data_IF_997319585033
#
_entry.id   IF_997319585033
#
_cell.length_a   1.000
_cell.length_b   1.000
_cell.length_c   1.000
_cell.angle_alpha   90.00
_cell.angle_beta   90.00
_cell.angle_gamma   90.00
#
_symmetry.space_group_name_H-M   'P 1'
#
loop_
_entity.id
_entity.type
_entity.pdbx_description
1 polymer ?
#
# COMPACT_ATOMS: atom_id res chain seq x y z
N UNK A 1 -50.10 19.47 7.05
CA UNK A 1 -49.58 19.28 5.84
C UNK A 1 -48.47 19.07 6.22
N UNK A 2 -47.94 17.62 6.40
CA UNK A 2 -46.35 17.46 6.86
C UNK A 2 -45.71 17.11 5.32
N UNK A 3 -44.58 17.56 4.91
CA UNK A 3 -43.57 17.89 4.18
C UNK A 3 -42.56 16.88 4.63
N UNK A 4 -42.82 15.82 3.89
CA UNK A 4 -41.86 14.52 4.01
C UNK A 4 -41.00 14.27 3.48
N UNK A 5 -39.91 15.30 3.62
CA UNK A 5 -38.10 15.64 3.18
C UNK A 5 -37.66 14.41 2.75
N UNK A 6 -37.71 13.60 1.52
CA UNK A 6 -37.33 12.33 0.95
C UNK A 6 -36.28 12.41 1.00
N UNK A 7 -35.38 11.73 1.82
CA UNK A 7 -34.05 11.29 1.70
C UNK A 7 -34.22 9.55 0.95
N UNK A 8 -33.76 10.08 -0.67
CA UNK A 8 -32.82 9.43 -1.11
C UNK A 8 -32.23 8.49 -0.86
N UNK A 9 -32.22 7.03 -0.41
CA UNK A 9 -31.40 6.53 -0.14
C UNK A 9 -30.02 5.99 -1.07
N UNK A 10 -29.34 5.80 -0.69
CA UNK A 10 -28.00 5.64 -2.32
C UNK A 10 -27.12 4.82 -1.72
N UNK A 11 -27.47 3.49 -2.34
CA UNK A 11 -26.58 2.06 -2.02
C UNK A 11 -25.56 1.75 -3.03
N UNK A 12 -24.31 1.89 -2.73
CA UNK A 12 -22.94 1.50 -3.33
C UNK A 12 -22.38 0.46 -2.75
N UNK A 13 -21.97 -0.10 -3.66
CA UNK A 13 -20.97 -1.30 -3.96
C UNK A 13 -19.71 -1.09 -4.09
N UNK A 14 -19.37 -1.69 -3.00
CA UNK A 14 -17.88 -2.21 -3.25
C UNK A 14 -17.27 -3.38 -4.40
N UNK A 15 -16.59 -2.27 -5.03
CA UNK A 15 -15.81 -3.28 -6.38
C UNK A 15 -14.47 -4.13 -6.14
N UNK A 16 -13.53 -3.32 -5.10
CA UNK A 16 -12.40 -4.10 -4.96
C UNK A 16 -12.09 -3.06 -3.12
N UNK A 17 -11.95 -3.92 -1.97
CA UNK A 17 -12.22 -3.27 -0.92
C UNK A 17 -10.69 -2.91 -0.39
N UNK A 18 -10.85 -2.04 0.08
CA UNK A 18 -9.37 -1.30 1.07
C UNK A 18 -9.94 -1.22 2.65
N UNK A 19 -9.11 -1.46 3.22
CA UNK A 19 -9.81 -2.35 4.82
C UNK A 19 -10.20 -2.86 5.18
N UNK A 20 -10.73 -4.09 4.33
CA UNK A 20 -11.38 -5.17 4.49
C UNK A 20 -11.25 -6.11 5.00
N UNK A 21 -11.53 -7.63 5.20
CA UNK A 21 -11.11 -7.98 6.15
C UNK A 21 -10.67 -9.47 4.57
N UNK A 22 -11.12 -9.26 3.51
CA UNK A 22 -10.53 -9.77 2.13
C UNK A 22 -9.65 -9.37 1.87
N UNK A 23 -8.53 -9.54 2.96
CA UNK A 23 -7.09 -9.50 3.61
C UNK A 23 -6.25 -10.71 3.09
N UNK A 24 -6.68 -11.87 2.24
CA UNK A 24 -5.22 -12.87 1.82
C UNK A 24 -5.14 -12.70 0.57
N UNK A 25 -6.01 -12.58 -0.38
CA UNK A 25 -5.42 -12.73 -2.12
C UNK A 25 -4.51 -11.44 -2.55
N UNK A 26 -4.78 -10.31 -2.03
CA UNK A 26 -4.15 -9.11 -2.12
C UNK A 26 -2.73 -9.16 -1.57
N UNK A 27 -2.93 -9.39 -0.68
CA UNK A 27 -1.44 -9.79 0.44
C UNK A 27 -0.40 -11.32 -0.16
N UNK A 28 -1.39 -12.03 -0.61
CA UNK A 28 -0.47 -12.86 -1.50
C UNK A 28 -0.38 -12.77 -3.00
N UNK A 29 -1.12 -11.48 -3.66
CA UNK A 29 -0.54 -10.84 -4.38
C UNK A 29 0.46 -10.14 -4.45
N UNK A 30 0.80 -9.71 -3.87
CA UNK A 30 1.56 -8.86 -3.08
C UNK A 30 3.05 -9.39 -3.50
N UNK A 31 3.11 -10.52 -2.19
CA UNK A 31 4.45 -11.36 -2.11
C UNK A 31 4.32 -11.79 -3.11
N UNK A 32 3.59 -12.59 -4.59
CA UNK A 32 4.14 -13.31 -5.37
C UNK A 32 4.95 -12.01 -6.15
N UNK A 33 4.48 -11.12 -6.17
CA UNK A 33 5.26 -9.91 -7.33
C UNK A 33 6.47 -9.59 -6.49
N UNK A 34 6.39 -9.88 -5.14
CA UNK A 34 7.99 -9.30 -4.19
C UNK A 34 9.04 -10.71 -4.48
N UNK A 35 8.55 -11.69 -4.77
CA UNK A 35 9.34 -12.91 -4.66
C UNK A 35 9.47 -13.01 -6.21
N UNK A 36 9.12 -12.65 -7.18
CA UNK A 36 9.57 -11.99 -8.42
C UNK A 36 10.34 -10.95 -8.81
N UNK A 37 10.54 -9.85 -7.90
CA UNK A 37 11.32 -9.12 -7.59
C UNK A 37 12.79 -9.56 -7.96
N UNK A 38 13.46 -9.57 -8.95
CA UNK A 38 15.15 -9.86 -9.17
C UNK A 38 15.64 -8.58 -9.54
N UNK A 39 17.19 -8.74 -9.49
CA UNK A 39 18.49 -7.67 -9.62
C UNK A 39 18.09 -6.59 -8.40
N UNK A 40 18.19 -5.30 -9.00
CA UNK A 40 18.71 -4.22 -8.22
C UNK A 40 17.46 -3.77 -7.19
N UNK A 41 16.24 -5.11 -7.36
CA UNK A 41 15.19 -4.58 -6.34
C UNK A 41 14.90 -5.10 -5.30
N UNK A 42 15.62 -6.39 -5.08
CA UNK A 42 15.75 -7.82 -4.41
C UNK A 42 15.74 -7.08 -2.92
N UNK A 43 16.71 -6.02 -2.59
CA UNK A 43 16.62 -5.90 -0.97
C UNK A 43 15.51 -5.01 -0.48
N UNK A 44 14.87 -4.26 -1.45
CA UNK A 44 13.40 -3.34 -1.44
C UNK A 44 12.28 -4.66 -1.28
N UNK A 45 12.37 -5.40 -1.99
CA UNK A 45 11.41 -6.31 -1.87
C UNK A 45 11.32 -7.54 -0.71
N UNK A 46 12.50 -7.51 0.01
CA UNK A 46 12.58 -7.87 1.31
C UNK A 46 12.52 -7.26 2.51
N UNK A 47 12.50 -5.63 2.20
CA UNK A 47 12.39 -4.56 3.08
C UNK A 47 10.67 -4.97 2.99
N UNK A 48 10.43 -4.55 2.15
CA UNK A 48 8.52 -4.40 1.57
C UNK A 48 8.15 -5.68 2.02
N UNK A 49 8.29 -6.48 1.93
CA UNK A 49 7.62 -8.10 2.64
C UNK A 49 7.58 -8.33 3.95
N UNK A 50 8.67 -7.49 4.53
CA UNK A 50 8.84 -7.75 6.41
C UNK A 50 8.20 -6.28 6.51
N UNK A 51 7.69 -5.41 5.53
CA UNK A 51 6.92 -3.99 6.62
C UNK A 51 5.79 -3.54 6.49
N UNK A 52 5.07 -4.33 5.40
CA UNK A 52 3.95 -4.32 5.28
C UNK A 52 2.59 -4.88 6.08
N UNK A 53 2.24 -4.07 6.23
CA UNK A 53 0.29 -4.88 7.08
C UNK A 53 -0.42 -4.10 6.08
N UNK A 54 -1.07 -5.28 5.81
CA UNK A 54 -2.44 -5.12 5.08
C UNK A 54 -2.64 -4.02 3.73
N UNK A 55 -2.47 -2.97 4.28
CA UNK A 55 -2.30 -1.93 3.28
C UNK A 55 -1.22 -0.86 3.70
N UNK A 56 -1.01 -0.60 4.82
CA UNK A 56 0.36 -0.01 5.04
C UNK A 56 1.46 -0.43 5.19
N UNK A 57 2.78 0.18 5.27
CA UNK A 57 4.43 -0.01 5.03
C UNK A 57 4.90 0.85 5.94
N UNK A 58 5.27 0.04 6.88
CA UNK A 58 5.85 0.68 8.03
C UNK A 58 7.77 0.53 8.08
N UNK A 59 8.89 1.19 7.67
CA UNK A 59 10.30 0.80 7.88
C UNK A 59 10.83 2.03 8.05
N UNK A 60 12.01 2.12 9.00
CA UNK A 60 13.12 2.59 9.08
C UNK A 60 14.12 2.91 8.60
N UNK A 61 14.83 3.96 8.03
CA UNK A 61 16.03 3.91 7.62
C UNK A 61 17.06 5.19 8.91
N UNK A 62 18.41 4.88 8.22
CA UNK A 62 19.30 5.25 8.92
C UNK A 62 19.75 6.51 8.57
N UNK A 63 19.54 6.81 7.46
CA UNK A 63 19.85 8.00 6.10
C UNK A 63 18.58 8.89 5.52
N UNK A 64 18.48 10.03 5.27
CA UNK A 64 17.61 10.44 4.28
C UNK A 64 17.86 9.48 3.18
N UNK A 65 18.76 10.00 2.59
CA UNK A 65 19.30 9.55 1.40
C UNK A 65 18.89 7.61 0.96
N UNK A 66 18.93 7.29 2.33
CA UNK A 66 18.07 5.27 2.00
C UNK A 66 16.86 5.39 1.89
N UNK A 67 16.02 6.68 2.80
CA UNK A 67 15.08 6.75 2.86
C UNK A 67 14.24 7.03 1.10
N UNK A 68 15.34 7.62 0.55
CA UNK A 68 14.40 8.34 -0.46
C UNK A 68 14.70 7.54 -1.86
N UNK A 69 15.77 6.67 -1.73
CA UNK A 69 16.32 5.18 -2.58
C UNK A 69 14.67 4.52 -2.33
N UNK A 70 14.85 4.06 -1.25
CA UNK A 70 13.86 2.99 -1.04
C UNK A 70 12.28 3.51 -1.33
N UNK A 71 11.71 4.85 -1.45
CA UNK A 71 10.41 5.16 -1.90
C UNK A 71 10.78 5.29 -3.76
N UNK A 72 11.59 5.13 -4.45
CA UNK A 72 11.57 5.58 -5.64
C UNK A 72 11.33 3.99 -6.15
N UNK A 73 12.62 3.47 -5.40
CA UNK A 73 12.30 2.02 -5.83
C UNK A 73 11.22 1.32 -5.17
N UNK A 74 10.62 1.46 -4.26
CA UNK A 74 9.31 0.85 -3.80
C UNK A 74 8.22 1.13 -4.69
N UNK A 75 8.19 2.37 -5.07
CA UNK A 75 6.89 2.95 -6.14
C UNK A 75 6.96 2.00 -7.56
N UNK A 76 8.46 1.98 -7.98
CA UNK A 76 8.46 1.26 -9.32
C UNK A 76 8.40 0.15 -9.11
N UNK A 77 8.58 -0.92 -8.16
CA UNK A 77 8.49 -2.31 -7.80
C UNK A 77 6.90 -2.36 -7.93
N UNK A 78 6.12 -1.72 -6.81
CA UNK A 78 4.60 -1.94 -6.70
C UNK A 78 4.10 -1.33 -8.07
N UNK A 79 4.22 -0.26 -8.66
CA UNK A 79 3.79 -0.30 -9.93
C UNK A 79 3.46 -0.86 -11.16
N UNK A 80 4.64 -1.88 -10.99
CA UNK A 80 4.69 -3.11 -12.26
C UNK A 80 3.49 -4.28 -11.45
N UNK A 81 3.29 -4.02 -10.08
CA UNK A 81 2.34 -5.29 -9.83
C UNK A 81 1.07 -4.07 -9.34
N UNK A 82 0.62 -3.32 -10.27
CA UNK A 82 -0.29 -2.05 -10.36
C UNK A 82 -0.58 -1.83 -8.70
N UNK A 83 0.09 -2.21 -7.92
CA UNK A 83 -0.25 -1.10 -6.51
C UNK A 83 0.55 0.34 -6.21
N UNK A 84 -0.45 1.48 -5.97
CA UNK A 84 -0.32 2.67 -5.83
C UNK A 84 -0.09 3.24 -4.75
N UNK A 85 1.27 2.97 -4.19
CA UNK A 85 1.64 3.37 -2.72
C UNK A 85 1.71 4.99 -2.85
N UNK A 86 0.77 5.66 -2.27
CA UNK A 86 0.38 7.25 -2.12
C UNK A 86 0.58 8.44 -1.17
N UNK A 87 0.89 7.82 -0.22
CA UNK A 87 1.60 8.45 0.56
C UNK A 87 2.79 7.75 1.76
N UNK A 88 3.60 8.67 2.01
CA UNK A 88 5.01 8.03 2.57
C UNK A 88 5.10 9.48 3.90
N UNK A 89 4.73 8.66 5.19
CA UNK A 89 5.31 9.90 5.98
C UNK A 89 6.27 9.10 7.10
N UNK A 90 7.57 10.57 7.26
CA UNK A 90 8.64 9.75 7.59
C UNK A 90 8.51 10.70 8.90
N UNK A 91 8.70 10.60 10.20
CA UNK A 91 9.18 11.08 11.26
C UNK A 91 10.61 11.19 11.81
N UNK A 92 11.12 12.47 11.78
CA UNK A 92 12.74 12.82 11.89
C UNK A 92 12.13 13.37 13.18
N UNK A 93 13.26 12.78 14.41
CA UNK A 93 13.29 13.24 15.64
C UNK A 93 14.32 14.54 15.57
N UNK A 94 14.22 15.49 15.88
CA UNK A 94 14.91 16.81 15.86
C UNK A 94 15.30 16.83 17.52
#
# INVERSE_FOLDING_TARGET
MIEKIGTTLKIYRHRRSFGVTSSPFTGATLNHHLDNASGNFDNVAKILRKSFYVDNCVTSFETEEQLQKFIVESKILLSSAHFNLRGWRSQTFY
#
